data_IF_827691652972
#
_entry.id   IF_827691652972
#
_cell.length_a   1.000
_cell.length_b   1.000
_cell.length_c   1.000
_cell.angle_alpha   90.00
_cell.angle_beta   90.00
_cell.angle_gamma   90.00
#
_symmetry.space_group_name_H-M   'P 1'
#
loop_
_entity.id
_entity.type
_entity.pdbx_description
1 polymer ?
#
# COMPACT_ATOMS: atom_id res chain seq x y z
N UNK A 1 17.92 -2.79 6.96
CA UNK A 1 17.62 -1.87 7.87
C UNK A 1 16.50 -1.54 8.07
N UNK A 2 15.87 -1.76 8.94
CA UNK A 2 14.33 -1.73 9.76
C UNK A 2 13.72 -0.18 9.47
N UNK A 3 12.70 -0.58 8.88
CA UNK A 3 11.85 0.61 8.38
C UNK A 3 10.21 0.55 8.96
N UNK A 4 9.74 -0.45 9.84
CA UNK A 4 8.75 -0.71 10.53
C UNK A 4 8.88 -1.80 11.13
N UNK A 5 8.02 -2.35 11.67
CA UNK A 5 7.82 -3.27 12.58
C UNK A 5 8.05 -4.84 12.05
N UNK A 6 7.34 -5.13 10.59
CA UNK A 6 6.82 -6.12 10.14
C UNK A 6 8.07 -6.00 8.59
N UNK A 7 8.29 -4.58 8.52
CA UNK A 7 9.19 -4.26 7.03
C UNK A 7 10.59 -3.88 6.91
N UNK A 8 11.45 -4.68 6.74
CA UNK A 8 13.15 -4.04 6.38
C UNK A 8 13.15 -3.69 4.67
N UNK A 9 13.99 -2.55 4.52
CA UNK A 9 14.39 -1.81 3.56
C UNK A 9 14.69 -2.79 2.49
N UNK A 10 15.37 -4.30 2.75
CA UNK A 10 16.04 -5.15 1.85
C UNK A 10 15.12 -5.61 0.97
N UNK A 11 13.30 -5.75 1.91
CA UNK A 11 12.32 -6.05 0.93
C UNK A 11 11.93 -5.94 -0.27
N UNK A 12 12.36 -4.36 -0.34
CA UNK A 12 11.87 -3.91 -1.64
C UNK A 12 13.00 -3.36 -2.40
N UNK A 13 14.13 -3.91 -2.24
CA UNK A 13 15.30 -3.70 -3.31
C UNK A 13 14.90 -4.21 -4.80
N UNK A 14 15.40 -3.41 -5.74
CA UNK A 14 15.31 -3.82 -7.34
C UNK A 14 15.76 -5.40 -7.89
N UNK A 15 14.69 -5.89 -8.19
CA UNK A 15 15.31 -7.31 -8.21
C UNK A 15 16.30 -7.77 -9.54
N UNK A 16 17.00 -6.37 -10.02
CA UNK A 16 17.57 -6.60 -11.24
C UNK A 16 18.78 -6.69 -10.89
N UNK A 17 19.31 -6.62 -9.66
CA UNK A 17 20.50 -7.01 -8.74
C UNK A 17 21.69 -6.01 -8.92
N UNK A 18 20.60 -4.54 -9.34
CA UNK A 18 21.45 -3.03 -8.92
C UNK A 18 21.68 -2.43 -7.94
N UNK A 19 21.00 -3.23 -6.73
CA UNK A 19 20.82 -2.78 -5.54
C UNK A 19 20.05 -0.98 -5.51
N UNK A 20 19.61 -1.01 -6.16
CA UNK A 20 18.76 0.25 -5.93
C UNK A 20 17.76 -0.20 -5.33
N UNK A 21 17.36 0.79 -4.24
CA UNK A 21 16.13 1.00 -3.34
C UNK A 21 15.53 2.44 -3.08
N UNK A 22 14.71 2.86 -3.82
CA UNK A 22 13.73 3.44 -3.27
C UNK A 22 12.02 3.77 -2.66
N UNK A 23 12.19 3.68 -1.61
CA UNK A 23 10.94 3.93 -0.39
C UNK A 23 10.08 5.19 -0.30
N UNK A 24 9.08 5.30 -0.34
CA UNK A 24 8.57 6.23 0.46
C UNK A 24 7.99 5.62 1.70
N UNK A 25 8.29 6.04 2.87
CA UNK A 25 7.25 5.78 4.50
C UNK A 25 6.40 5.74 4.34
N UNK A 26 5.67 6.69 3.40
CA UNK A 26 3.93 5.96 3.41
C UNK A 26 3.36 5.12 2.87
N UNK A 27 4.11 4.44 1.96
CA UNK A 27 3.87 3.38 1.45
C UNK A 27 4.03 2.01 2.95
N UNK A 28 5.29 2.38 3.44
CA UNK A 28 5.82 1.54 4.34
C UNK A 28 4.25 1.35 5.72
N UNK A 29 3.89 2.68 5.73
CA UNK A 29 2.90 2.66 7.13
C UNK A 29 1.75 2.63 6.42
N UNK A 30 1.47 2.50 5.26
CA UNK A 30 -0.19 1.65 4.71
C UNK A 30 0.17 0.34 4.47
N UNK A 31 1.07 0.01 4.55
CA UNK A 31 1.73 -1.54 4.57
C UNK A 31 1.42 -2.15 5.87
N UNK A 32 1.91 -1.53 6.95
CA UNK A 32 1.61 -1.71 8.50
C UNK A 32 0.31 -1.51 8.65
N UNK A 33 -0.53 -0.96 8.38
CA UNK A 33 -1.71 -0.97 8.55
C UNK A 33 -2.83 -1.98 8.06
N UNK A 34 -2.28 -1.89 6.80
CA UNK A 34 -3.01 -3.02 5.79
C UNK A 34 -2.68 -4.63 6.71
N UNK A 35 -1.45 -4.92 7.39
CA UNK A 35 -1.04 -6.17 8.10
C UNK A 35 -1.82 -6.35 9.51
N UNK A 36 -2.51 -5.08 10.29
CA UNK A 36 -2.95 -4.92 11.38
C UNK A 36 -4.52 -5.41 10.51
N UNK A 37 -4.93 -4.98 9.87
CA UNK A 37 -6.60 -5.06 9.32
C UNK A 37 -6.80 -6.91 8.88
N UNK A 38 -5.56 -7.05 7.92
CA UNK A 38 -5.90 -8.31 7.34
C UNK A 38 -5.08 -9.28 9.03
N UNK A 39 -5.15 -9.25 9.98
CA UNK A 39 -4.52 -10.10 11.18
C UNK A 39 -3.37 -10.77 10.16
N UNK A 40 -2.61 -10.32 9.64
CA UNK A 40 -1.54 -11.42 8.50
C UNK A 40 -0.80 -12.40 9.42
N UNK A 41 0.37 -12.79 9.27
CA UNK A 41 0.91 -13.27 10.06
C UNK A 41 2.36 -12.91 9.24
N UNK A 42 2.19 -12.86 7.73
CA UNK A 42 3.16 -12.03 6.87
C UNK A 42 2.75 -11.33 5.42
N UNK A 43 3.39 -10.53 5.25
CA UNK A 43 3.00 -9.80 3.91
C UNK A 43 4.85 -9.84 3.44
N UNK A 44 4.79 -10.94 2.60
CA UNK A 44 5.61 -10.97 1.21
C UNK A 44 5.91 -9.96 0.24
N UNK A 45 6.60 -8.66 0.45
CA UNK A 45 6.88 -7.77 -0.53
C UNK A 45 7.67 -8.80 -2.25
N UNK A 46 7.05 -9.21 -3.06
CA UNK A 46 7.27 -10.03 -4.53
C UNK A 46 8.32 -8.70 -5.28
N UNK A 47 7.54 -7.42 -5.33
CA UNK A 47 7.88 -6.64 -6.18
C UNK A 47 8.07 -4.94 -5.58
N UNK A 48 8.75 -4.73 -4.66
CA UNK A 48 9.04 -3.16 -4.20
C UNK A 48 9.40 -2.23 -5.44
N UNK A 49 10.85 -1.56 -5.45
CA UNK A 49 11.28 -0.58 -5.87
C UNK A 49 12.03 -1.11 -7.59
N UNK A 50 11.66 -0.57 -8.47
CA UNK A 50 12.18 -1.06 -10.02
C UNK A 50 12.87 0.06 -10.22
N UNK A 51 14.24 0.45 -10.98
CA UNK A 51 15.03 1.09 -11.68
C UNK A 51 14.07 1.12 -12.88
N UNK A 52 14.37 2.19 -13.34
CA UNK A 52 13.59 2.24 -14.77
C UNK A 52 13.98 1.04 -15.95
N UNK A 53 14.97 0.94 -16.12
CA UNK A 53 15.54 -0.08 -17.18
C UNK A 53 14.76 -1.58 -16.69
N UNK A 54 15.07 -1.61 -15.41
CA UNK A 54 14.24 -3.14 -15.00
C UNK A 54 12.74 -2.86 -14.91
N UNK A 55 12.51 -1.55 -14.49
CA UNK A 55 10.41 -1.67 -14.81
C UNK A 55 10.66 -2.08 -16.52
N UNK A 56 10.80 -1.16 -17.11
CA UNK A 56 10.42 -1.49 -18.93
C UNK A 56 11.02 -2.72 -19.10
N UNK A 57 12.22 -3.74 -18.60
CA UNK A 57 11.86 -5.06 -19.32
C UNK A 57 11.17 -5.78 -18.67
N UNK A 58 10.51 -5.59 -17.37
CA UNK A 58 9.16 -6.19 -17.15
C UNK A 58 8.08 -5.90 -17.90
N UNK A 59 7.90 -4.90 -18.11
CA UNK A 59 6.40 -4.05 -19.17
C UNK A 59 6.03 -3.06 -18.30
N UNK A 60 6.58 -2.42 -17.55
CA UNK A 60 6.19 -1.59 -16.99
C UNK A 60 6.85 0.08 -17.53
N UNK A 61 6.92 1.33 -17.03
CA UNK A 61 7.15 2.01 -17.59
C UNK A 61 8.13 2.56 -17.01
N UNK A 62 9.19 3.33 -17.54
CA UNK A 62 10.54 3.95 -16.62
C UNK A 62 9.89 4.74 -15.36
N UNK A 63 8.71 5.47 -15.50
CA UNK A 63 8.28 6.32 -14.19
C UNK A 63 7.28 6.00 -13.38
N UNK A 64 6.86 4.62 -13.69
CA UNK A 64 5.55 4.18 -12.43
C UNK A 64 5.77 4.06 -11.74
N UNK A 65 4.89 3.85 -10.59
CA UNK A 65 5.30 4.14 -9.24
C UNK A 65 5.87 3.32 -8.30
N UNK A 66 6.53 2.38 -9.19
CA UNK A 66 7.42 1.58 -8.79
C UNK A 66 8.94 2.19 -8.83
N UNK A 67 8.89 2.81 -9.95
CA UNK A 67 10.61 3.57 -10.11
C UNK A 67 10.26 4.98 -9.35
N UNK A 68 9.45 5.39 -8.80
CA UNK A 68 8.97 6.06 -8.03
C UNK A 68 9.28 5.95 -6.16
N UNK A 69 9.13 4.37 -6.02
CA UNK A 69 9.18 3.82 -4.58
C UNK A 69 7.88 4.31 -4.44
N UNK A 70 6.69 4.32 -5.22
CA UNK A 70 5.42 4.37 -4.32
C UNK A 70 4.39 3.05 -3.96
N UNK A 71 5.00 1.56 -4.97
CA UNK A 71 4.83 0.67 -4.95
C UNK A 71 5.16 -0.46 -4.59
N UNK A 72 4.27 -1.39 -4.23
CA UNK A 72 4.67 -2.58 -3.90
C UNK A 72 3.51 -4.06 -4.10
N UNK A 73 4.41 -4.97 -4.66
CA UNK A 73 3.49 -6.00 -5.17
C UNK A 73 3.75 -7.08 -4.37
N UNK A 74 2.00 -7.60 -3.70
CA UNK A 74 2.39 -8.53 -2.22
C UNK A 74 1.20 -8.92 -2.41
N UNK A 75 2.07 -10.49 -1.28
CA UNK A 75 1.04 -11.71 -0.83
C UNK A 75 0.93 -11.60 0.55
N UNK A 76 0.26 -12.00 0.66
CA UNK A 76 -0.75 -11.78 2.37
C UNK A 76 -0.55 -13.50 2.97
N UNK A 77 -0.33 -13.73 4.04
CA UNK A 77 -0.47 -15.24 4.60
C UNK A 77 -1.12 -15.05 5.67
N UNK A 78 -2.13 -15.79 6.18
CA UNK A 78 -3.09 -15.83 7.00
C UNK A 78 -2.10 -16.35 8.50
N UNK A 79 -2.43 -16.13 9.74
CA UNK A 79 -1.95 -16.96 10.37
C UNK A 79 -2.32 -18.71 10.86
N UNK A 80 -3.14 -19.19 9.91
CA UNK A 80 -2.89 -20.59 9.67
C UNK A 80 -1.87 -20.88 8.83
N UNK A 81 -1.29 -20.63 8.18
CA UNK A 81 -0.29 -20.44 6.94
C UNK A 81 -1.11 -20.47 5.86
N UNK A 82 -1.97 -20.33 5.56
CA UNK A 82 -2.41 -20.51 3.82
C UNK A 82 -2.62 -18.92 3.70
N UNK A 83 -2.59 -18.59 2.08
CA UNK A 83 -2.57 -17.29 1.88
C UNK A 83 -4.19 -17.02 1.59
N UNK A 84 -4.02 -15.44 1.46
CA UNK A 84 -5.01 -14.55 1.30
C UNK A 84 -5.01 -14.44 -0.69
N UNK A 85 -6.51 -14.26 -1.09
CA UNK A 85 -6.60 -14.13 -2.47
C UNK A 85 -6.09 -12.78 -2.86
N UNK A 86 -5.98 -12.67 -3.87
CA UNK A 86 -5.75 -11.04 -4.05
C UNK A 86 -6.72 -10.31 -4.56
N UNK A 87 -8.24 -11.24 -4.68
CA UNK A 87 -9.27 -10.23 -4.18
C UNK A 87 -9.20 -9.66 -2.61
N UNK A 88 -9.25 -10.88 -1.75
CA UNK A 88 -8.85 -10.47 -0.26
C UNK A 88 -8.21 -9.05 -0.09
N UNK A 89 -7.08 -9.31 -1.25
CA UNK A 89 -5.92 -8.41 -0.50
C UNK A 89 -6.58 -7.06 -1.14
N UNK A 90 -7.24 -6.91 -1.99
CA UNK A 90 -7.56 -5.68 -3.06
C UNK A 90 -8.60 -4.91 -1.80
N UNK A 91 -9.47 -5.88 -1.37
CA UNK A 91 -10.76 -5.38 -0.78
C UNK A 91 -9.98 -4.65 0.71
N UNK A 92 -9.32 -5.48 1.27
CA UNK A 92 -8.25 -5.00 2.58
C UNK A 92 -7.57 -3.16 1.88
N UNK A 93 -6.80 -3.54 0.65
CA UNK A 93 -6.62 -2.09 0.53
C UNK A 93 -7.01 -0.69 -0.42
N UNK A 94 -8.14 -1.07 -0.96
CA UNK A 94 -9.44 -0.14 -0.97
C UNK A 94 -9.61 0.22 0.56
N UNK A 95 -9.86 -0.42 1.85
CA UNK A 95 -10.28 -0.14 2.93
C UNK A 95 -9.35 0.68 3.62
N UNK A 96 -8.18 0.39 3.75
CA UNK A 96 -7.00 1.29 3.74
C UNK A 96 -6.71 2.26 3.40
N UNK A 97 -7.28 2.49 2.02
CA UNK A 97 -7.57 3.89 1.05
C UNK A 97 -6.14 3.78 -0.09
N UNK A 98 -5.56 2.90 -0.28
CA UNK A 98 -4.52 2.81 -1.17
C UNK A 98 -5.05 3.31 -2.33
N UNK A 99 -4.06 4.21 -3.74
CA UNK A 99 -4.40 4.40 -4.55
C UNK A 99 -4.59 4.08 -6.06
N UNK A 100 -3.62 3.33 -6.26
CA UNK A 100 -3.60 1.79 -6.84
C UNK A 100 -3.84 0.50 -6.29
N UNK A 101 -4.41 -0.06 -6.52
CA UNK A 101 -4.53 -1.35 -6.77
C UNK A 101 -4.99 -2.20 -8.02
N UNK A 102 -4.60 -3.16 -8.24
CA UNK A 102 -4.33 -4.40 -8.98
C UNK A 102 -4.57 -5.65 -8.46
N UNK A 103 -5.34 -5.75 -9.11
CA UNK A 103 -5.63 -7.70 -9.15
C UNK A 103 -4.27 -8.63 -9.87
N UNK A 104 -3.94 -9.23 -9.61
CA UNK A 104 -2.43 -9.58 -10.45
C UNK A 104 -2.84 -11.92 -9.81
N UNK A 105 -1.93 -12.39 -10.77
CA UNK A 105 -2.20 -13.57 -10.66
C UNK A 105 -1.47 -13.89 -9.23
N UNK A 106 -2.32 -14.52 -8.13
CA UNK A 106 -1.84 -14.76 -6.53
C UNK A 106 -1.01 -13.74 -5.80
N UNK A 107 -1.18 -12.48 -6.32
CA UNK A 107 -0.32 -11.09 -5.57
C UNK A 107 -1.55 -10.16 -5.82
N UNK A 108 -0.92 -8.89 -5.14
CA UNK A 108 -1.94 -7.55 -5.45
C UNK A 108 -0.83 -6.82 -5.56
N UNK A 109 -1.42 -5.95 -6.25
CA UNK A 109 -0.90 -4.47 -5.97
C UNK A 109 -0.91 -3.69 -5.76
N UNK A 110 -0.48 -2.76 -4.75
CA UNK A 110 -0.57 -1.72 -4.22
C UNK A 110 0.01 -0.25 -4.12
N UNK A 111 -0.15 0.65 -3.79
CA UNK A 111 0.79 1.99 -4.21
C UNK A 111 -0.31 3.60 -3.61
N UNK A 112 0.45 3.94 -3.46
CA UNK A 112 0.33 5.36 -2.84
C UNK A 112 0.01 6.52 -3.67
N UNK A 113 -0.08 6.34 -4.72
CA UNK A 113 0.15 7.17 -6.03
C UNK A 113 -0.94 8.70 -6.25
N UNK A 114 -2.08 8.68 -5.15
CA UNK A 114 -2.86 9.71 -4.90
C UNK A 114 -2.31 10.75 -4.10
N UNK A 115 -1.22 9.92 -3.34
CA UNK A 115 -0.14 10.90 -2.00
C UNK A 115 0.87 11.56 -3.06
N UNK A 116 1.20 11.72 -4.40
CA UNK A 116 2.22 11.90 -5.38
C UNK A 116 1.35 12.87 -6.32
N UNK A 117 -0.24 12.88 -5.93
CA UNK A 117 -1.22 13.71 -6.74
C UNK A 117 -1.55 13.64 -8.66
N UNK A 118 -1.38 11.42 -8.28
CA UNK A 118 -2.01 10.92 -9.20
C UNK A 118 -3.58 10.52 -9.01
N UNK A 119 -4.41 10.32 -9.92
CA UNK A 119 -5.60 9.82 -9.54
C UNK A 119 -5.37 8.45 -9.41
N UNK A 120 -6.68 7.63 -8.53
CA UNK A 120 -6.70 6.35 -8.06
C UNK A 120 -7.03 5.69 -9.49
N UNK A 121 -6.94 4.07 -9.47
CA UNK A 121 -6.88 3.23 -10.18
C UNK A 121 -7.14 2.40 -9.78
N UNK A 122 -7.97 1.25 -9.93
CA UNK A 122 -8.15 0.20 -10.13
C UNK A 122 -8.41 -0.93 -11.12
N UNK A 123 -7.42 -1.99 -11.32
CA UNK A 123 -7.42 -2.71 -12.44
C UNK A 123 -7.40 -4.24 -12.04
N UNK A 124 -7.67 -4.88 -13.43
CA UNK A 124 -7.60 -6.63 -13.08
C UNK A 124 -6.51 -6.72 -14.50
N UNK A 125 -5.57 -7.52 -13.60
CA UNK A 125 -4.12 -8.04 -14.56
C UNK A 125 -3.02 -6.72 -15.05
N UNK A 126 -3.10 -6.50 -16.33
CA UNK A 126 -2.40 -5.49 -16.85
C UNK A 126 -3.16 -4.11 -16.84
N UNK A 127 -2.78 -2.56 -16.26
CA UNK A 127 -3.08 -1.76 -15.85
C UNK A 127 -3.58 -0.80 -17.33
N UNK A 128 -2.43 -1.08 -18.04
CA UNK A 128 -2.34 -1.23 -19.62
C UNK A 128 -3.68 -1.43 -20.62
N UNK A 129 -4.00 -2.14 -20.48
CA UNK A 129 -5.11 -3.06 -21.09
C UNK A 129 -6.16 -2.90 -20.66
N UNK A 130 -6.36 -1.56 -20.30
CA UNK A 130 -8.11 -1.29 -20.37
C UNK A 130 -8.84 -2.05 -19.09
N UNK A 131 -8.50 -2.50 -18.22
CA UNK A 131 -8.64 -3.37 -17.17
C UNK A 131 -9.41 -2.33 -16.36
N UNK A 132 -9.34 -1.52 -15.90
CA UNK A 132 -8.82 -0.13 -15.39
C UNK A 132 -10.18 0.49 -14.51
N UNK A 133 -11.12 -0.09 -15.00
CA UNK A 133 -12.53 0.44 -14.53
C UNK A 133 -13.42 -0.24 -13.34
N UNK A 134 -12.20 -1.01 -12.74
CA UNK A 134 -13.02 -1.36 -11.90
C UNK A 134 -13.31 -0.62 -10.43
N UNK A 135 -14.36 0.13 -10.19
CA UNK A 135 -15.31 1.05 -9.38
C UNK A 135 -14.83 0.40 -8.00
N UNK A 136 -14.81 -0.72 -7.51
CA UNK A 136 -14.53 -1.40 -5.86
C UNK A 136 -14.49 -2.58 -5.89
N UNK A 137 -13.58 -3.07 -5.18
CA UNK A 137 -13.14 -4.11 -4.61
C UNK A 137 -13.98 -4.51 -3.58
N UNK A 138 -14.87 -3.96 -2.91
CA UNK A 138 -15.94 -4.11 -1.78
C UNK A 138 -16.79 -4.86 -1.90
N UNK A 139 -16.38 -6.34 -1.28
CA UNK A 139 -17.80 -6.90 -1.39
C UNK A 139 -18.61 -7.82 0.03
N UNK A 140 -18.57 -6.51 1.05
CA UNK A 140 -19.30 -6.96 1.80
C UNK A 140 -18.15 -6.52 3.42
N UNK A 141 -18.63 -6.78 4.50
CA UNK A 141 -18.00 -6.89 6.25
C UNK A 141 -17.18 -7.70 6.08
N UNK A 142 -15.91 -8.15 5.47
CA UNK A 142 -15.03 -9.34 5.43
C UNK A 142 -13.97 -8.54 6.40
N UNK A 143 -13.55 -7.37 5.95
CA UNK A 143 -12.98 -6.52 6.99
C UNK A 143 -13.59 -5.94 7.77
N UNK A 144 -14.40 -5.36 8.43
CA UNK A 144 -14.95 -4.73 9.60
C UNK A 144 -14.25 -4.89 10.46
N UNK A 145 -13.19 -4.53 10.87
CA UNK A 145 -12.28 -4.01 11.61
C UNK A 145 -12.25 -2.09 11.56
N UNK A 146 -12.13 -1.51 13.13
CA UNK A 146 -11.97 -0.05 12.87
C UNK A 146 -10.53 -0.13 11.89
N UNK A 147 -10.57 0.64 11.25
CA UNK A 147 -9.31 1.09 10.71
C UNK A 147 -9.26 2.39 11.28
N UNK A 148 -8.32 1.87 12.11
CA UNK A 148 -7.59 3.34 13.32
C UNK A 148 -8.22 4.72 12.17
N UNK A 149 -9.28 5.23 12.52
CA UNK A 149 -9.41 6.90 11.87
C UNK A 149 -8.02 7.57 12.45
N UNK A 150 -7.24 8.16 11.68
CA UNK A 150 -6.34 8.29 12.05
C UNK A 150 -6.74 10.06 13.09
N UNK A 151 -6.06 10.35 14.58
CA UNK A 151 -6.78 10.85 15.57
C UNK A 151 -7.83 11.71 15.30
N UNK A 152 -8.34 11.97 14.72
CA UNK A 152 -8.97 13.35 14.92
C UNK A 152 -8.60 14.64 15.03
N UNK A 153 -7.65 15.56 14.32
CA UNK A 153 -6.73 16.44 14.88
C UNK A 153 -7.37 16.76 16.67
N UNK A 154 -6.59 16.67 16.97
CA UNK A 154 -6.83 16.71 18.65
C UNK A 154 -6.84 18.21 19.10
N UNK A 155 -7.72 18.96 19.21
CA UNK A 155 -8.29 20.23 19.65
C UNK A 155 -7.02 20.97 20.23
N UNK A 156 -5.77 21.24 19.72
CA UNK A 156 -4.87 21.58 20.37
C UNK A 156 -5.80 22.53 22.18
N UNK A 157 -5.40 21.82 23.13
CA UNK A 157 -6.30 23.02 23.99
C UNK A 157 -5.12 23.48 24.95
N UNK A 158 -5.11 24.93 24.22
CA UNK A 158 -4.10 26.09 24.86
C UNK A 158 -4.51 26.57 25.81
N UNK A 159 -3.69 26.58 27.08
CA UNK A 159 -4.40 26.71 28.07
C UNK A 159 -2.95 28.26 28.54
N UNK A 160 -3.62 29.71 28.32
CA UNK A 160 -2.65 30.86 28.60
C UNK A 160 -3.62 31.49 29.77
N UNK A 161 -2.90 32.12 31.08
CA UNK A 161 -3.18 32.73 32.14
C UNK A 161 -4.76 31.93 32.94
N UNK A 162 -4.80 30.24 32.91
CA UNK A 162 -5.79 29.81 33.36
C UNK A 162 -7.03 30.02 32.69
N UNK A 163 -7.15 30.66 31.84
CA UNK A 163 -8.10 30.51 30.75
C UNK A 163 -7.81 29.32 29.34
N UNK A 164 -8.74 28.85 29.39
CA UNK A 164 -9.67 27.33 28.20
C UNK A 164 -9.62 28.41 26.85
N UNK A 165 -8.70 28.48 25.95
CA UNK A 165 -9.20 28.73 24.47
C UNK A 165 -9.50 27.71 23.41
N UNK A 166 -10.11 27.56 23.27
CA UNK A 166 -10.81 26.92 21.77
C UNK A 166 -10.01 27.47 20.34
N UNK A 167 -9.48 26.83 19.46
CA UNK A 167 -9.11 27.37 17.92
C UNK A 167 -10.08 26.31 17.34
N UNK A 168 -11.17 27.12 16.46
CA UNK A 168 -11.94 26.74 15.25
C UNK A 168 -10.81 25.67 13.83
#
# INVERSE_FOLDING_TARGET
>A
MKLAEHFDSSEFTCKCGCGGNKIDQRLVDMLEKLFKLMNARVIIVTSGYRCPTHSVRVGGSPSDAHTMGYAADIKVQKQNGSWYTAEDIAEAAERIGFGGIGLMSGACHVDIRHLGGYKNSHWFGDERSGNDNIKTFQRGTKFVGEVATAPAKSKIQLVIDGKTVYSS
#
